data_IF_695620413872
#
_entry.id   IF_695620413872
#
_cell.length_a   1.000
_cell.length_b   1.000
_cell.length_c   1.000
_cell.angle_alpha   90.00
_cell.angle_beta   90.00
_cell.angle_gamma   90.00
#
_symmetry.space_group_name_H-M   'P 1'
#
loop_
_entity.id
_entity.type
_entity.pdbx_description
1 polymer ?
#
# COMPACT_ATOMS: atom_id res chain seq x y z
N UNK A 1 -8.46 14.78 6.65
CA UNK A 1 -7.02 14.35 6.16
C UNK A 1 -6.61 15.36 5.87
N UNK A 2 -5.44 15.49 5.66
CA UNK A 2 -4.52 16.10 5.04
C UNK A 2 -3.70 15.87 3.87
N UNK A 3 -3.33 16.17 2.70
CA UNK A 3 -2.53 16.06 1.45
C UNK A 3 -1.20 16.12 1.81
N UNK A 4 -0.37 15.15 1.79
CA UNK A 4 1.34 15.81 2.03
C UNK A 4 1.84 14.42 0.94
N UNK A 5 3.57 14.70 0.45
CA UNK A 5 4.29 14.44 -0.62
C UNK A 5 5.01 13.69 0.06
N UNK A 6 5.72 11.97 -0.33
CA UNK A 6 6.35 11.41 0.34
C UNK A 6 7.12 10.61 -1.06
N UNK A 7 8.36 9.90 -0.58
CA UNK A 7 9.27 9.21 -1.39
C UNK A 7 8.27 8.36 -2.32
N UNK A 8 7.09 8.23 -2.36
CA UNK A 8 6.24 7.15 -2.83
C UNK A 8 5.22 7.94 -3.74
N UNK A 9 5.02 9.29 -4.10
CA UNK A 9 4.08 9.50 -4.71
C UNK A 9 3.12 10.68 -3.51
N UNK A 10 2.33 11.31 -3.91
CA UNK A 10 1.48 11.98 -2.88
C UNK A 10 0.41 11.15 -1.93
N UNK A 11 0.27 11.57 -0.75
CA UNK A 11 -0.77 10.67 -0.26
C UNK A 11 -1.36 11.44 0.67
N UNK A 12 -2.77 11.20 1.22
CA UNK A 12 -3.63 11.73 2.25
C UNK A 12 -3.51 10.82 4.03
N UNK A 13 -3.27 12.10 4.71
CA UNK A 13 -2.89 11.46 6.03
C UNK A 13 -4.04 11.81 6.66
N UNK A 14 -3.97 11.45 8.38
CA UNK A 14 -5.06 11.59 9.14
C UNK A 14 -4.77 13.57 9.96
N UNK A 15 -4.92 14.14 10.48
CA UNK A 15 -5.19 15.21 10.80
C UNK A 15 -4.38 15.12 12.05
N UNK A 16 -4.70 14.26 12.49
CA UNK A 16 -4.59 13.39 14.15
C UNK A 16 -3.64 12.74 14.27
N UNK A 17 -2.06 12.88 13.19
CA UNK A 17 -0.89 11.92 13.23
C UNK A 17 -0.35 12.75 13.98
N UNK A 18 0.32 11.97 14.51
CA UNK A 18 0.71 10.69 14.66
C UNK A 18 -0.12 9.54 15.77
N UNK A 19 -1.07 10.01 16.59
CA UNK A 19 -1.87 9.08 16.55
C UNK A 19 -2.81 8.18 16.50
N UNK A 20 -3.57 9.12 14.85
CA UNK A 20 -4.09 7.91 13.88
C UNK A 20 -3.13 7.60 12.71
N UNK A 21 -2.56 6.48 12.15
CA UNK A 21 -1.82 6.14 11.46
C UNK A 21 -2.25 6.03 10.44
N UNK A 22 -3.46 6.15 9.52
CA UNK A 22 -4.12 6.05 8.24
C UNK A 22 -3.69 6.54 7.45
N UNK A 23 -3.08 6.28 6.23
CA UNK A 23 -3.02 6.85 5.57
C UNK A 23 -3.51 5.93 3.66
N UNK A 24 -3.97 6.90 2.85
CA UNK A 24 -4.69 6.60 1.66
C UNK A 24 -3.58 7.34 0.33
N UNK A 25 -3.07 6.26 -0.08
CA UNK A 25 -2.10 6.68 -1.12
C UNK A 25 -3.00 7.35 -2.60
N UNK A 26 -2.11 8.06 -3.70
CA UNK A 26 -3.26 8.50 -4.62
C UNK A 26 -2.42 8.44 -5.93
N UNK A 27 -2.89 8.15 -6.89
CA UNK A 27 -2.04 7.76 -8.29
C UNK A 27 -1.50 8.70 -8.72
N UNK A 28 -0.44 8.97 -9.79
CA UNK A 28 -0.07 9.71 -10.63
C UNK A 28 -1.21 11.29 -10.71
N UNK A 29 -2.28 10.89 -11.22
CA UNK A 29 -3.37 11.89 -11.54
C UNK A 29 -4.09 12.49 -10.22
N UNK A 30 -3.64 12.03 -9.45
CA UNK A 30 -4.13 12.43 -7.87
C UNK A 30 -5.25 11.60 -7.27
N UNK A 31 -5.80 10.95 -8.33
CA UNK A 31 -6.91 9.47 -8.02
C UNK A 31 -6.64 8.85 -6.74
N UNK A 32 -7.63 8.60 -5.83
CA UNK A 32 -7.64 7.65 -4.56
C UNK A 32 -7.07 6.20 -4.94
N UNK A 33 -6.33 5.62 -4.38
CA UNK A 33 -5.70 4.34 -4.58
C UNK A 33 -6.35 3.94 -3.08
N UNK A 34 -6.52 2.70 -3.14
CA UNK A 34 -7.26 1.76 -2.10
C UNK A 34 -5.76 1.10 -1.36
N UNK A 35 -6.02 1.06 -0.61
CA UNK A 35 -5.02 0.16 0.62
C UNK A 35 -4.99 -0.97 0.03
N UNK A 36 -3.36 -1.10 -0.12
CA UNK A 36 -3.51 -3.06 -0.47
C UNK A 36 -3.44 -3.67 0.44
N UNK A 37 -3.72 -4.70 0.79
CA UNK A 37 -3.45 -6.22 1.42
C UNK A 37 -1.77 -5.56 2.35
N UNK A 38 -2.11 -6.48 3.35
CA UNK A 38 -0.51 -6.91 3.89
C UNK A 38 0.06 -7.87 3.49
N UNK A 39 1.73 -7.66 3.32
CA UNK A 39 2.26 -8.68 2.69
C UNK A 39 2.72 -10.00 3.45
N UNK A 40 2.75 -10.80 3.06
CA UNK A 40 2.74 -12.02 3.71
C UNK A 40 4.15 -12.32 3.91
N UNK A 41 4.78 -12.50 5.19
CA UNK A 41 6.21 -12.67 5.16
C UNK A 41 6.49 -14.14 5.10
N UNK A 42 7.43 -14.43 4.21
CA UNK A 42 8.27 -15.82 4.03
C UNK A 42 9.50 -16.17 4.40
N UNK A 43 9.47 -16.83 5.68
CA UNK A 43 10.41 -16.92 6.19
C UNK A 43 12.08 -18.19 5.63
N UNK A 44 11.58 -19.01 5.09
CA UNK A 44 12.27 -19.69 4.10
C UNK A 44 12.97 -19.22 2.50
N UNK A 45 12.06 -18.03 2.66
CA UNK A 45 12.86 -17.44 0.95
C UNK A 45 13.43 -16.18 1.89
N UNK A 46 15.19 -16.05 1.43
CA UNK A 46 16.05 -15.13 2.17
C UNK A 46 16.62 -14.16 0.68
N UNK A 47 16.53 -13.18 1.17
CA UNK A 47 17.08 -11.74 0.31
C UNK A 47 18.48 -12.32 0.12
N UNK A 48 18.84 -12.16 -0.86
CA UNK A 48 20.46 -12.28 -1.73
C UNK A 48 21.05 -11.26 -1.24
N UNK A 49 20.65 -10.39 -0.74
CA UNK A 49 21.52 -8.72 -0.58
C UNK A 49 21.63 -8.01 0.81
N UNK A 50 20.67 -8.52 1.59
CA UNK A 50 20.76 -8.13 2.78
C UNK A 50 20.87 -9.30 3.99
N UNK A 51 19.90 -10.76 3.67
CA UNK A 51 20.22 -12.05 4.34
C UNK A 51 18.53 -11.91 5.27
N UNK A 52 17.76 -10.83 5.06
CA UNK A 52 16.57 -10.73 5.65
C UNK A 52 15.49 -11.77 4.75
N UNK A 53 14.48 -12.03 5.69
CA UNK A 53 13.18 -12.81 4.78
C UNK A 53 12.48 -11.78 3.65
N UNK A 54 11.63 -12.83 2.70
CA UNK A 54 10.79 -12.09 1.94
C UNK A 54 9.66 -11.92 2.13
N UNK A 55 8.79 -11.15 1.43
CA UNK A 55 7.68 -10.38 1.63
C UNK A 55 6.52 -11.24 0.36
N UNK A 56 6.16 -11.87 0.41
CA UNK A 56 5.19 -11.89 -0.81
C UNK A 56 4.06 -11.21 -0.40
N UNK A 57 3.77 -10.52 -2.33
CA UNK A 57 2.50 -9.68 -2.68
C UNK A 57 2.17 -10.02 -3.35
N UNK A 58 0.74 -9.93 -3.79
CA UNK A 58 -0.35 -9.61 -4.80
C UNK A 58 -0.18 -8.51 -5.87
N UNK A 59 0.06 -8.67 -6.75
CA UNK A 59 0.13 -7.00 -7.68
C UNK A 59 -0.04 -7.31 -9.02
N UNK A 60 -0.50 -6.59 -9.86
CA UNK A 60 -0.98 -6.42 -11.26
C UNK A 60 -0.73 -7.69 -12.16
N UNK A 61 0.71 -7.90 -12.03
CA UNK A 61 1.39 -9.35 -13.23
C UNK A 61 1.23 -10.32 -12.23
N UNK A 62 1.01 -10.69 -11.06
CA UNK A 62 1.02 -11.88 -10.24
C UNK A 62 1.35 -11.65 -9.11
N UNK A 63 1.94 -12.80 -8.22
CA UNK A 63 2.32 -12.76 -7.36
C UNK A 63 3.92 -12.23 -7.09
N UNK A 64 4.79 -11.39 -6.14
CA UNK A 64 6.25 -10.97 -6.06
C UNK A 64 6.82 -11.05 -5.13
N UNK A 65 8.18 -11.20 -4.91
CA UNK A 65 8.69 -11.47 -3.62
C UNK A 65 9.48 -10.13 -3.92
N UNK A 66 9.05 -9.38 -2.74
CA UNK A 66 10.30 -7.94 -2.10
C UNK A 66 10.91 -8.18 -0.64
N UNK A 67 12.28 -7.72 -0.37
CA UNK A 67 12.79 -7.49 0.68
C UNK A 67 11.87 -7.45 1.65
N UNK A 68 12.24 -8.03 2.82
CA UNK A 68 11.21 -7.60 4.49
C UNK A 68 12.21 -6.24 4.73
N UNK A 69 12.79 -6.05 4.81
CA UNK A 69 13.78 -4.44 4.81
C UNK A 69 13.37 -3.50 3.84
N UNK A 70 12.78 -3.53 3.35
CA UNK A 70 12.17 -2.29 2.57
C UNK A 70 11.84 -1.49 3.28
N UNK A 71 12.32 -0.06 3.07
CA UNK A 71 12.97 1.03 1.88
C UNK A 71 13.94 0.90 2.25
N UNK A 72 15.08 0.21 2.91
CA UNK A 72 16.68 0.04 3.59
C UNK A 72 16.97 -1.08 1.98
N UNK A 73 16.31 -1.89 2.06
CA UNK A 73 16.93 -2.97 1.29
C UNK A 73 16.11 -3.07 -0.07
N UNK A 74 16.30 -2.49 -1.27
CA UNK A 74 15.49 -3.08 -2.78
C UNK A 74 15.22 -4.58 -3.41
N UNK A 75 16.30 -5.33 -2.41
CA UNK A 75 16.51 -7.04 -3.12
C UNK A 75 14.73 -7.20 -3.14
N UNK A 76 14.89 -8.36 -4.60
CA UNK A 76 13.65 -8.40 -4.98
C UNK A 76 14.09 -9.97 -5.50
N UNK A 77 12.78 -10.98 -5.50
CA UNK A 77 13.06 -12.48 -5.89
C UNK A 77 12.65 -12.68 -7.38
N UNK A 78 12.84 -13.46 -8.04
CA UNK A 78 12.25 -13.53 -9.45
C UNK A 78 11.19 -14.18 -8.92
N UNK A 79 9.86 -14.59 -9.26
CA UNK A 79 8.90 -15.29 -8.92
C UNK A 79 9.28 -16.43 -10.13
N UNK A 80 9.35 -16.24 -11.19
CA UNK A 80 10.02 -17.78 -12.15
C UNK A 80 10.60 -18.28 -11.80
N UNK A 81 12.41 -17.63 -10.88
CA UNK A 81 13.26 -18.37 -10.72
C UNK A 81 12.86 -19.23 -9.46
N UNK A 82 11.99 -19.72 -8.86
CA UNK A 82 11.56 -20.35 -8.16
C UNK A 82 11.02 -22.10 -8.88
N UNK A 83 11.24 -22.85 -7.95
CA UNK A 83 10.59 -24.18 -8.33
C UNK A 83 9.40 -24.40 -8.60
N UNK A 84 8.65 -25.27 -9.48
CA UNK A 84 7.33 -24.88 -9.57
C UNK A 84 6.63 -25.87 -8.55
N UNK A 85 6.78 -26.34 -7.46
CA UNK A 85 6.49 -26.85 -6.34
C UNK A 85 6.36 -25.82 -5.40
N UNK A 86 7.18 -25.21 -4.86
CA UNK A 86 7.59 -23.91 -3.90
C UNK A 86 6.52 -22.98 -4.23
N UNK A 87 6.52 -22.54 -5.88
CA UNK A 87 5.37 -22.06 -6.47
C UNK A 87 3.69 -21.94 -5.79
N UNK A 88 3.60 -22.96 -6.07
CA UNK A 88 2.48 -23.32 -6.01
C UNK A 88 1.57 -23.55 -4.83
N UNK A 89 2.68 -23.92 -3.84
CA UNK A 89 2.71 -23.85 -2.37
C UNK A 89 2.46 -22.17 -1.89
N UNK A 90 3.17 -21.46 -2.49
CA UNK A 90 2.88 -20.05 -2.00
C UNK A 90 1.85 -19.33 -2.79
N UNK A 91 1.40 -19.87 -3.77
CA UNK A 91 0.28 -18.80 -4.25
C UNK A 91 -0.79 -19.28 -3.71
N UNK A 92 -1.10 -20.95 -3.00
CA UNK A 92 -2.59 -21.33 -2.26
C UNK A 92 -2.21 -20.55 -0.89
N UNK A 93 -0.55 -20.71 -0.18
CA UNK A 93 -0.80 -19.25 1.06
C UNK A 93 -1.23 -18.33 0.86
N UNK A 94 -0.83 -17.19 -0.29
CA UNK A 94 -1.18 -16.07 -0.40
C UNK A 94 -2.60 -16.07 -0.75
N UNK A 95 -3.54 -16.69 -1.62
CA UNK A 95 -5.04 -16.81 -1.65
C UNK A 95 -4.99 -16.79 -0.41
N UNK A 96 -4.98 -17.92 0.71
CA UNK A 96 -5.74 -17.52 1.72
C UNK A 96 -5.65 -16.42 2.39
N UNK A 97 -3.99 -15.96 2.49
CA UNK A 97 -3.96 -14.86 3.03
C UNK A 97 -5.01 -13.74 2.87
N UNK A 98 -5.04 -13.56 1.40
CA UNK A 98 -5.41 -12.41 1.01
C UNK A 98 -7.14 -12.52 1.03
N UNK A 99 -7.80 -14.19 1.26
CA UNK A 99 -9.13 -14.34 1.50
C UNK A 99 -9.48 -13.78 3.13
N UNK A 100 -8.24 -13.76 4.29
CA UNK A 100 -8.35 -14.16 5.50
C UNK A 100 -8.33 -12.14 5.62
N UNK A 101 -7.35 -10.92 4.37
CA UNK A 101 -7.03 -9.80 4.36
C UNK A 101 -7.49 -8.96 3.11
N UNK A 102 -9.32 -8.94 2.86
CA UNK A 102 -9.48 -8.79 2.21
C UNK A 102 -9.18 -7.07 1.84
N UNK A 103 -9.16 -6.57 0.42
CA UNK A 103 -8.72 -4.97 0.39
C UNK A 103 -9.61 -4.37 0.74
N UNK A 104 -9.40 -3.37 1.17
CA UNK A 104 -10.49 -2.64 1.90
C UNK A 104 -10.76 -1.53 0.90
N UNK A 105 -12.26 -1.29 0.85
CA UNK A 105 -12.89 -0.32 0.12
C UNK A 105 -13.24 1.33 0.86
N UNK A 106 -12.74 1.69 0.33
CA UNK A 106 -13.01 3.27 1.35
C UNK A 106 -14.43 3.98 0.43
N UNK A 107 -15.39 4.16 1.40
CA UNK A 107 -16.50 4.72 1.79
C UNK A 107 -16.80 6.15 2.22
N UNK A 108 -17.80 7.05 1.69
CA UNK A 108 -17.71 8.50 2.11
C UNK A 108 -18.91 7.87 3.72
N UNK A 109 -19.13 9.06 4.27
CA UNK A 109 -19.91 8.83 5.91
C UNK A 109 -21.31 8.70 5.47
N UNK A 110 -21.75 8.76 4.51
CA UNK A 110 -23.19 7.94 3.91
C UNK A 110 -23.16 6.29 3.76
N UNK A 111 -22.14 5.93 3.14
CA UNK A 111 -21.90 4.49 2.90
C UNK A 111 -22.02 4.60 1.64
N UNK A 112 -21.90 5.51 0.76
CA UNK A 112 -21.30 5.60 -0.81
C UNK A 112 -19.92 5.01 -0.90
N UNK A 113 -19.53 4.24 -1.87
CA UNK A 113 -18.72 3.67 -2.17
C UNK A 113 -17.34 4.50 -2.66
N UNK A 114 -16.72 5.13 -2.91
CA UNK A 114 -15.73 5.93 -3.62
C UNK A 114 -14.48 4.98 -4.40
N UNK A 115 -14.88 4.89 -5.67
CA UNK A 115 -14.38 4.11 -6.23
C UNK A 115 -12.51 4.17 -7.25
N UNK A 116 -11.81 3.40 -6.93
CA UNK A 116 -10.28 3.75 -6.67
C UNK A 116 -10.14 4.43 -8.53
N UNK A 117 -9.36 5.48 -8.53
CA UNK A 117 -8.98 6.50 -8.90
C UNK A 117 -9.89 7.89 -8.91
N UNK A 118 -10.64 7.73 -8.21
CA UNK A 118 -11.61 9.40 -8.10
C UNK A 118 -10.55 9.98 -7.23
N UNK A 119 -10.63 11.47 -8.52
CA UNK A 119 -9.68 12.32 -7.83
C UNK A 119 -10.26 13.12 -6.87
N UNK A 120 -9.19 13.62 -5.80
CA UNK A 120 -9.48 14.16 -4.43
C UNK A 120 -10.12 15.16 -4.68
N UNK A 121 -10.15 16.11 -6.10
CA UNK A 121 -10.88 17.61 -6.21
C UNK A 121 -12.81 17.03 -6.05
N UNK A 122 -13.03 15.88 -6.58
CA UNK A 122 -14.39 15.53 -6.70
C UNK A 122 -14.91 15.25 -5.02
N UNK A 123 -14.24 15.33 -4.32
CA UNK A 123 -14.03 14.96 -2.60
C UNK A 123 -13.81 16.25 -1.73
N UNK A 124 -13.58 17.11 -2.36
CA UNK A 124 -13.68 18.15 -1.55
C UNK A 124 -15.28 19.00 -1.23
N UNK A 125 -15.18 19.01 0.34
CA UNK A 125 -16.41 19.95 0.52
C UNK A 125 -16.04 21.94 0.37
N UNK A 126 -16.81 21.99 -0.21
CA UNK A 126 -16.55 23.56 -0.21
C UNK A 126 -17.12 23.96 1.18
N UNK A 127 -15.71 25.04 1.44
CA UNK A 127 -15.86 25.93 2.55
C UNK A 127 -14.91 25.10 3.77
N UNK A 128 -14.59 24.47 3.85
CA UNK A 128 -13.31 23.76 5.00
C UNK A 128 -11.81 24.48 4.60
N UNK A 129 -11.65 25.30 3.47
CA UNK A 129 -10.16 25.52 3.55
C UNK A 129 -9.50 26.62 4.64
N UNK A 130 -9.00 25.70 5.22
CA UNK A 130 -7.89 26.73 6.59
C UNK A 130 -6.39 26.54 5.97
N UNK A 131 -6.52 27.63 5.41
CA UNK A 131 -5.02 27.96 5.12
C UNK A 131 -4.13 28.15 6.36
N UNK A 132 -3.69 27.22 6.97
CA UNK A 132 -2.49 27.33 7.66
C UNK A 132 -1.18 28.14 7.44
N UNK A 133 -1.01 29.18 8.51
CA UNK A 133 0.26 29.96 8.12
C UNK A 133 1.46 29.36 8.27
N UNK A 134 2.17 29.41 7.33
CA UNK A 134 3.62 29.02 7.08
C UNK A 134 4.35 29.37 8.55
N UNK A 135 4.32 28.38 9.13
CA UNK A 135 5.94 28.42 10.29
C UNK A 135 7.26 29.27 10.11
N UNK A 136 7.12 30.27 10.62
CA UNK A 136 8.40 31.09 10.07
C UNK A 136 9.46 30.50 11.28
N UNK A 137 10.92 30.02 10.83
CA UNK A 137 11.88 29.53 11.29
C UNK A 137 12.07 30.08 12.73
#
# INVERSE_FOLDING_TARGET
>A
MEKRTGRFGPFLASVNYPEIKTVVNLDKKGGIKYPSPPALLIESLICEKCESPMNLRHGKRGPWLGCSTFPKCKGRMGWKTLEDDVRDELDAALNVHMEANPQIIITTMSGKVIPEGTPIEDLLIEGNVVELEVFAD
#
